data_IF_091774872189
#
_entry.id   IF_091774872189
#
_cell.length_a   1.000
_cell.length_b   1.000
_cell.length_c   1.000
_cell.angle_alpha   90.00
_cell.angle_beta   90.00
_cell.angle_gamma   90.00
#
_symmetry.space_group_name_H-M   'P 1'
#
loop_
_entity.id
_entity.type
_entity.pdbx_description
1 polymer ?
#
# COMPACT_ATOMS: atom_id res chain seq x y z
N UNK A 1 1.26 -10.26 28.27
CA UNK A 1 1.79 -10.79 27.27
C UNK A 1 1.17 -10.51 26.00
N UNK A 2 2.19 -9.71 25.99
CA UNK A 2 1.21 -8.53 23.89
C UNK A 2 2.49 -8.27 23.29
N UNK A 3 3.14 -9.50 22.77
CA UNK A 3 4.42 -9.62 21.77
C UNK A 3 3.66 -10.09 20.61
N UNK A 4 2.72 -9.73 19.94
CA UNK A 4 2.47 -10.56 18.65
C UNK A 4 2.17 -9.99 17.77
N UNK A 5 1.31 -8.42 16.91
CA UNK A 5 1.02 -7.36 16.63
C UNK A 5 1.82 -6.98 15.54
N UNK A 6 3.39 -7.38 15.26
CA UNK A 6 4.11 -6.92 14.32
C UNK A 6 3.89 -7.94 13.04
N UNK A 7 2.98 -8.92 13.61
CA UNK A 7 2.97 -9.25 11.77
C UNK A 7 1.39 -9.49 11.69
N UNK A 8 0.74 -9.07 12.52
CA UNK A 8 -1.08 -8.58 12.27
C UNK A 8 -0.94 -7.65 10.76
N UNK A 9 -0.21 -6.29 10.58
CA UNK A 9 -0.62 -5.51 9.56
C UNK A 9 -0.12 -5.94 8.51
N UNK A 10 1.00 -6.68 7.81
CA UNK A 10 1.13 -7.06 6.58
C UNK A 10 -0.01 -8.06 6.09
N UNK A 11 0.06 -8.88 7.40
CA UNK A 11 -1.21 -9.86 6.89
C UNK A 11 -2.73 -9.29 6.58
N UNK A 12 -3.10 -8.17 7.19
CA UNK A 12 -4.03 -7.50 7.40
C UNK A 12 -4.36 -6.77 5.65
N UNK A 13 -3.30 -5.94 5.28
CA UNK A 13 -3.40 -4.77 4.26
C UNK A 13 -2.89 -6.19 3.02
N UNK A 14 -2.64 -7.13 3.36
CA UNK A 14 -2.81 -8.64 2.32
C UNK A 14 -4.09 -8.89 1.85
N UNK A 15 -4.53 -9.08 2.96
CA UNK A 15 -6.69 -9.41 2.71
C UNK A 15 -7.04 -8.40 2.03
N UNK A 16 -6.87 -7.10 2.32
CA UNK A 16 -7.84 -6.24 1.98
C UNK A 16 -7.66 -5.69 0.55
N UNK A 17 -8.92 -5.15 0.08
CA UNK A 17 -8.76 -4.67 -1.79
C UNK A 17 -9.25 -3.34 -1.19
N UNK A 18 -9.25 -2.40 -2.08
CA UNK A 18 -9.81 -1.51 -1.83
C UNK A 18 -8.48 -0.55 -2.66
N UNK A 19 -9.13 0.84 -2.53
CA UNK A 19 -8.98 2.44 -2.63
C UNK A 19 -7.57 3.24 -1.71
N UNK A 20 -6.74 3.57 -2.52
CA UNK A 20 -5.90 3.82 -1.01
C UNK A 20 -5.34 5.85 -1.71
N UNK A 21 -4.96 6.29 -1.01
CA UNK A 21 -4.47 7.36 -1.61
C UNK A 21 -2.68 7.92 -1.02
N UNK A 22 -2.29 8.49 -1.62
CA UNK A 22 -0.53 8.98 -1.34
C UNK A 22 -0.72 10.29 -1.56
N UNK A 23 -0.50 11.41 -0.39
CA UNK A 23 -0.01 12.50 -0.12
C UNK A 23 1.01 12.74 0.06
N UNK A 24 1.74 13.97 -1.08
CA UNK A 24 3.34 14.45 -1.10
C UNK A 24 3.19 15.52 -0.13
N UNK A 25 3.65 15.33 1.09
CA UNK A 25 3.69 16.28 2.24
C UNK A 25 4.43 17.27 2.18
N UNK A 26 5.14 17.63 1.00
CA UNK A 26 6.28 18.85 0.85
C UNK A 26 5.12 19.92 -0.19
N UNK A 27 3.83 18.94 -0.92
CA UNK A 27 3.05 20.36 -2.00
C UNK A 27 1.58 19.66 -1.70
N UNK A 28 1.15 19.12 -0.81
CA UNK A 28 0.21 18.50 -0.79
C UNK A 28 -0.70 17.75 -1.82
N UNK A 29 0.14 17.40 -2.95
CA UNK A 29 -0.43 16.32 -4.32
C UNK A 29 -1.06 15.49 -3.74
N UNK A 30 -2.24 14.69 -4.08
CA UNK A 30 -2.48 13.64 -4.18
C UNK A 30 -2.36 12.71 -5.26
N UNK A 31 -2.17 11.07 -4.91
CA UNK A 31 -2.10 10.31 -5.63
C UNK A 31 -3.47 9.18 -5.00
N UNK A 32 -4.06 8.99 -6.05
CA UNK A 32 -5.01 7.85 -5.68
C UNK A 32 -5.42 6.73 -6.49
N UNK A 33 -4.68 5.87 -6.01
CA UNK A 33 -4.60 3.64 -6.53
C UNK A 33 -5.65 3.24 -5.92
N UNK A 34 -5.46 2.08 -6.42
CA UNK A 34 -6.69 1.05 -6.69
C UNK A 34 -5.99 -0.41 -6.82
N UNK A 35 -6.14 -1.02 -5.23
CA UNK A 35 -5.70 -2.46 -4.89
C UNK A 35 -6.72 -3.41 -5.22
N UNK A 36 -6.59 -4.44 -6.16
CA UNK A 36 -8.05 -5.54 -6.77
C UNK A 36 -7.37 -6.33 -6.79
N UNK A 37 -6.01 -6.38 -6.66
CA UNK A 37 -5.37 -8.10 -6.73
C UNK A 37 -5.48 -8.82 -5.81
N UNK A 38 -4.76 -10.02 -5.87
CA UNK A 38 -5.11 -10.96 -4.61
C UNK A 38 -4.22 -10.64 -3.48
N UNK A 39 -3.32 -9.76 -3.47
CA UNK A 39 -2.27 -9.52 -2.32
C UNK A 39 -2.89 -8.21 -1.90
N UNK A 40 -3.78 -7.59 -2.10
CA UNK A 40 -4.19 -6.54 -1.75
C UNK A 40 -3.72 -5.21 -2.02
N UNK A 41 -3.86 -4.47 -0.75
CA UNK A 41 -2.88 -2.83 -0.81
C UNK A 41 -1.47 -3.12 -0.16
N UNK A 42 -1.43 -4.35 0.42
CA UNK A 42 0.18 -4.81 0.71
C UNK A 42 0.94 -4.78 -0.26
N UNK A 43 0.48 -5.41 -1.54
CA UNK A 43 1.78 -5.52 -2.10
C UNK A 43 1.67 -4.08 -3.09
N UNK A 44 0.92 -3.55 -3.51
CA UNK A 44 0.87 -2.07 -4.10
C UNK A 44 1.88 -1.35 -3.25
N UNK A 45 2.08 -1.30 -2.08
CA UNK A 45 3.09 -0.67 -1.07
C UNK A 45 4.26 -0.55 -1.31
N UNK A 46 4.72 -2.60 -1.15
CA UNK A 46 5.41 -3.56 -1.32
C UNK A 46 5.97 -2.76 -2.86
N UNK A 47 5.31 -2.49 -4.25
CA UNK A 47 5.79 -2.55 -5.54
C UNK A 47 6.32 -1.11 -5.45
N UNK A 48 5.51 0.13 -5.14
CA UNK A 48 6.11 1.60 -4.75
C UNK A 48 7.02 1.98 -4.17
N UNK A 49 7.74 0.78 -2.58
CA UNK A 49 8.99 1.18 -1.89
C UNK A 49 9.99 0.62 -3.22
N UNK A 50 9.56 -0.68 -3.65
CA UNK A 50 10.34 -1.04 -5.04
C UNK A 50 11.04 -0.15 -6.34
N UNK A 51 10.14 -0.35 -6.62
CA UNK A 51 10.41 0.70 -8.15
C UNK A 51 9.85 2.51 -8.06
N UNK A 52 9.14 2.77 -6.75
CA UNK A 52 9.19 3.95 -6.60
C UNK A 52 7.64 4.65 -7.64
N UNK A 53 7.42 3.86 -8.04
CA UNK A 53 5.96 4.31 -8.78
C UNK A 53 4.90 3.44 -9.30
N UNK A 54 5.09 1.71 -8.17
CA UNK A 54 4.30 1.09 -8.56
C UNK A 54 3.71 0.42 -9.50
N UNK A 55 4.73 0.52 -10.46
CA UNK A 55 4.40 -0.12 -12.10
C UNK A 55 3.78 0.56 -12.69
N UNK A 56 3.00 1.80 -12.41
CA UNK A 56 2.32 2.94 -12.95
C UNK A 56 3.29 3.07 -14.07
N UNK A 57 3.63 2.65 -15.51
CA UNK A 57 4.25 3.21 -16.47
C UNK A 57 3.42 4.10 -17.36
N UNK A 58 2.46 4.81 -16.93
CA UNK A 58 1.58 5.06 -18.11
C UNK A 58 1.94 6.36 -18.15
#
# INVERSE_FOLDING_TARGET
MEENDKASWKNTLSRQQGVYVITNTDNGKLYVGSATGRNGIYQRWQDYIRDGHGNDTG
#
